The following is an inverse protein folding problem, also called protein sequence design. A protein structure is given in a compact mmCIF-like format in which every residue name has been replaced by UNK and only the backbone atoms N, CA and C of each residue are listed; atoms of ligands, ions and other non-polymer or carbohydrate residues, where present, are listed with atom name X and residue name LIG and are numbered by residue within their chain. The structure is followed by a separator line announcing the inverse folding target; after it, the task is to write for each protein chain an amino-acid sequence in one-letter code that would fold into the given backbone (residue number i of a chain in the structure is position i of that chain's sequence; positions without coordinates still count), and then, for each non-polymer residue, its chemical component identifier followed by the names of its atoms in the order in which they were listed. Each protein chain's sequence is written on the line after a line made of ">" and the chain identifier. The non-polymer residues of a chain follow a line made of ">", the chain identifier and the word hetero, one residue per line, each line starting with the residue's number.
data_IF_405406955392
#
_entry.id   IF_405406955392
#
_cell.length_a   1.000
_cell.length_b   1.000
_cell.length_c   1.000
_cell.angle_alpha   90.00
_cell.angle_beta   90.00
_cell.angle_gamma   90.00
#
_symmetry.space_group_name_H-M   'P 1'
#
loop_
_entity.id
_entity.type
_entity.pdbx_description
1 polymer ?
#
# COMPACT_ATOMS: atom_id res chain seq x y z
N UNK A 1 -44.01 28.47 54.98
CA UNK A 1 -43.26 28.98 53.83
C UNK A 1 -42.13 28.04 53.75
N UNK A 2 -41.93 26.71 52.96
CA UNK A 2 -41.01 25.87 53.48
C UNK A 2 -40.34 26.13 52.19
N UNK A 3 -38.89 26.76 51.71
CA UNK A 3 -38.26 26.35 50.55
C UNK A 3 -37.75 24.54 50.34
N UNK A 4 -37.91 23.99 49.39
CA UNK A 4 -37.41 23.16 48.68
C UNK A 4 -36.23 23.25 48.15
N UNK A 5 -35.11 23.41 48.08
CA UNK A 5 -34.05 23.02 47.23
C UNK A 5 -34.09 21.88 46.34
N UNK A 6 -34.44 22.20 45.01
CA UNK A 6 -34.08 20.44 44.43
C UNK A 6 -32.83 20.50 44.28
N UNK A 7 -31.96 19.79 44.53
CA UNK A 7 -30.25 19.83 43.73
C UNK A 7 -30.37 18.70 42.58
N UNK A 8 -30.28 19.60 41.44
CA UNK A 8 -30.06 18.95 39.91
C UNK A 8 -28.70 18.26 40.26
N UNK A 9 -28.73 17.18 40.46
CA UNK A 9 -27.17 16.29 39.78
C UNK A 9 -27.37 16.26 38.39
N UNK A 10 -26.38 17.22 37.55
CA UNK A 10 -26.32 16.78 35.79
C UNK A 10 -24.87 15.77 36.55
N UNK A 11 -25.32 14.79 35.50
CA UNK A 11 -24.90 13.42 35.19
C UNK A 11 -24.34 14.21 33.99
N UNK A 12 -22.59 14.32 33.98
CA UNK A 12 -21.71 14.53 32.97
C UNK A 12 -21.51 12.70 32.86
N UNK A 13 -22.43 12.60 31.62
CA UNK A 13 -21.48 11.49 30.85
C UNK A 13 -20.61 11.63 30.16
N UNK A 14 -18.84 11.74 30.72
CA UNK A 14 -17.93 12.10 30.43
C UNK A 14 -18.13 10.65 28.94
N UNK A 15 -18.51 10.57 27.21
CA UNK A 15 -18.13 10.16 26.66
C UNK A 15 -16.16 9.79 26.41
N UNK A 16 -15.83 8.81 27.20
CA UNK A 16 -14.35 8.45 26.41
C UNK A 16 -14.33 8.26 25.24
N UNK A 17 -13.75 9.38 24.70
CA UNK A 17 -13.62 8.98 23.00
C UNK A 17 -12.21 8.44 23.14
N UNK A 18 -12.09 7.01 22.36
CA UNK A 18 -10.77 6.88 22.37
C UNK A 18 -9.57 7.40 21.45
N UNK A 19 -8.28 7.70 21.97
CA UNK A 19 -7.25 7.86 21.16
C UNK A 19 -6.97 6.68 20.26
N UNK A 20 -6.67 7.15 18.77
CA UNK A 20 -6.54 6.31 17.46
C UNK A 20 -5.30 6.31 17.25
N UNK A 21 -5.07 5.24 16.73
CA UNK A 21 -3.77 4.55 16.58
C UNK A 21 -3.25 4.28 15.08
N UNK A 22 -1.65 4.42 15.00
CA UNK A 22 -0.69 3.80 13.54
C UNK A 22 0.53 3.48 14.47
N UNK A 23 1.28 3.01 13.50
CA UNK A 23 2.48 2.53 13.48
C UNK A 23 3.17 3.56 12.67
N UNK A 24 4.81 4.44 12.79
CA UNK A 24 5.69 4.79 11.69
C UNK A 24 6.86 4.36 11.46
N UNK A 25 7.83 4.79 10.80
CA UNK A 25 8.94 4.57 10.58
C UNK A 25 9.21 6.06 10.35
N UNK A 26 10.39 6.71 11.23
CA UNK A 26 10.22 8.20 10.98
C UNK A 26 11.56 8.62 10.18
N UNK A 27 12.34 7.56 9.97
CA UNK A 27 13.62 7.35 9.34
C UNK A 27 13.90 7.92 7.88
N UNK A 28 12.74 7.80 7.01
CA UNK A 28 12.80 7.81 5.67
C UNK A 28 11.17 8.40 5.25
N UNK A 29 11.26 10.05 5.42
CA UNK A 29 10.08 10.98 5.27
C UNK A 29 10.29 12.04 4.05
N UNK A 30 9.31 11.91 3.31
CA UNK A 30 9.24 12.49 2.04
C UNK A 30 9.50 14.49 2.62
N UNK A 31 10.54 14.86 1.69
CA UNK A 31 10.88 16.61 2.11
C UNK A 31 9.60 17.58 1.60
N UNK A 32 8.43 17.00 1.17
CA UNK A 32 7.24 17.68 0.45
C UNK A 32 6.41 16.42 -0.19
N UNK A 33 5.76 16.36 1.06
CA UNK A 33 4.27 15.85 1.36
C UNK A 33 3.04 16.59 0.48
N UNK A 34 3.29 17.49 -0.20
CA UNK A 34 1.69 18.39 -0.53
C UNK A 34 1.98 18.12 -2.39
N UNK A 35 3.21 17.45 -2.61
CA UNK A 35 3.14 16.63 -4.33
C UNK A 35 4.64 15.43 -4.52
N UNK A 36 4.14 14.79 -4.05
CA UNK A 36 4.95 12.93 -4.26
C UNK A 36 4.12 12.67 -5.93
N UNK A 37 5.28 12.76 -6.09
CA UNK A 37 5.65 12.53 -8.38
C UNK A 37 5.67 11.09 -7.57
N UNK A 38 4.23 10.55 -8.63
CA UNK A 38 4.62 8.78 -8.85
C UNK A 38 4.36 8.92 -10.33
N UNK A 39 5.00 7.44 -10.91
CA UNK A 39 5.00 7.04 -11.95
C UNK A 39 4.91 6.28 -12.28
N UNK A 40 4.67 5.34 -13.48
CA UNK A 40 4.50 4.11 -14.24
C UNK A 40 5.74 3.70 -14.25
N UNK A 41 6.38 2.49 -13.43
CA UNK A 41 7.60 1.69 -14.15
C UNK A 41 7.02 0.32 -14.45
N UNK A 42 6.73 0.04 -15.87
CA UNK A 42 6.49 -0.74 -16.73
C UNK A 42 7.72 -1.48 -16.97
N UNK A 43 8.23 -2.41 -16.40
CA UNK A 43 8.45 -3.50 -16.67
C UNK A 43 7.66 -4.15 -18.61
N UNK A 44 8.07 -4.65 -19.14
CA UNK A 44 7.47 -5.02 -20.38
C UNK A 44 7.11 -6.40 -20.30
N UNK A 45 5.77 -6.92 -20.75
CA UNK A 45 5.57 -8.28 -20.46
C UNK A 45 6.88 -9.45 -20.92
N UNK A 46 7.51 -9.74 -20.29
CA UNK A 46 8.77 -10.99 -20.51
C UNK A 46 7.49 -11.90 -21.58
N UNK A 47 7.72 -11.80 -22.92
CA UNK A 47 7.50 -12.84 -23.74
C UNK A 47 7.74 -14.21 -23.46
N UNK A 48 7.40 -15.20 -23.96
CA UNK A 48 8.49 -16.76 -23.91
C UNK A 48 9.58 -16.03 -24.54
N UNK A 49 10.17 -15.50 -25.51
CA UNK A 49 11.02 -14.74 -25.95
C UNK A 49 12.23 -14.32 -25.21
N UNK A 50 11.62 -13.48 -24.29
CA UNK A 50 12.26 -12.75 -23.12
C UNK A 50 12.82 -13.53 -22.17
N UNK A 51 11.97 -14.53 -22.33
CA UNK A 51 12.31 -15.57 -21.03
C UNK A 51 13.24 -16.94 -21.13
N UNK A 52 13.01 -16.79 -22.55
CA UNK A 52 13.95 -18.28 -23.08
C UNK A 52 14.27 -18.28 -24.52
N UNK A 53 15.37 -16.77 -24.85
CA UNK A 53 15.43 -16.31 -25.90
C UNK A 53 15.96 -17.37 -27.35
N UNK A 54 16.40 -18.55 -26.50
CA UNK A 54 16.28 -20.08 -27.14
C UNK A 54 14.99 -20.35 -27.80
N UNK A 55 14.17 -20.42 -27.62
CA UNK A 55 12.50 -20.58 -27.84
C UNK A 55 12.06 -19.33 -28.48
N UNK A 56 12.41 -18.40 -28.98
CA UNK A 56 11.92 -17.13 -29.84
C UNK A 56 11.26 -17.72 -31.21
N UNK A 57 12.43 -18.73 -31.51
CA UNK A 57 11.48 -19.55 -33.12
C UNK A 57 10.28 -20.05 -33.00
N UNK A 58 9.91 -20.40 -31.86
CA UNK A 58 8.35 -21.23 -31.78
C UNK A 58 7.09 -20.02 -32.09
N UNK A 59 7.05 -19.95 -32.57
CA UNK A 59 5.64 -19.18 -33.54
C UNK A 59 4.02 -19.77 -33.39
N UNK A 60 3.94 -20.96 -33.21
CA UNK A 60 2.72 -21.61 -32.47
C UNK A 60 2.55 -22.83 -32.19
N UNK A 61 1.34 -23.17 -31.75
CA UNK A 61 1.78 -24.64 -31.09
C UNK A 61 1.35 -25.77 -31.48
N UNK A 62 0.97 -25.44 -32.98
CA UNK A 62 1.53 -26.51 -33.68
C UNK A 62 3.02 -26.59 -34.36
N UNK A 63 3.80 -26.11 -33.85
CA UNK A 63 5.01 -25.78 -34.68
C UNK A 63 5.88 -27.04 -33.28
N UNK A 64 4.91 -26.84 -31.70
CA UNK A 64 5.39 -27.45 -30.60
C UNK A 64 5.25 -29.01 -30.68
N UNK A 65 3.51 -29.16 -30.90
CA UNK A 65 2.96 -30.28 -31.41
C UNK A 65 3.81 -31.26 -32.71
N UNK A 66 4.65 -30.96 -33.30
CA UNK A 66 5.29 -31.13 -34.68
C UNK A 66 7.04 -31.47 -34.27
N UNK A 67 6.96 -31.29 -33.04
CA UNK A 67 9.15 -31.07 -32.42
C UNK A 67 9.29 -32.76 -32.35
N UNK A 68 10.27 -33.12 -32.87
CA UNK A 68 10.91 -34.52 -32.96
C UNK A 68 11.12 -34.30 -31.10
N UNK A 69 11.18 -35.65 -30.73
CA UNK A 69 11.40 -35.87 -29.20
C UNK A 69 13.03 -35.32 -28.68
N UNK A 70 14.14 -35.12 -29.58
CA UNK A 70 15.30 -34.60 -29.93
C UNK A 70 15.06 -32.78 -29.54
N UNK A 71 14.85 -32.30 -30.45
CA UNK A 71 14.24 -30.82 -29.90
C UNK A 71 13.43 -30.50 -28.69
N UNK A 72 12.69 -31.72 -28.24
CA UNK A 72 11.90 -31.55 -26.95
C UNK A 72 13.29 -31.39 -25.77
N UNK A 73 13.41 -32.53 -26.24
CA UNK A 73 14.88 -32.80 -25.18
C UNK A 73 15.81 -31.27 -24.59
N UNK A 74 16.37 -31.13 -25.77
CA UNK A 74 17.33 -29.90 -26.19
C UNK A 74 16.24 -28.71 -24.83
N UNK A 75 15.05 -28.21 -25.56
CA UNK A 75 14.18 -27.28 -24.98
C UNK A 75 14.19 -27.78 -23.62
N UNK A 76 13.67 -29.12 -22.93
CA UNK A 76 13.51 -29.51 -21.50
C UNK A 76 14.59 -29.05 -20.78
N UNK A 77 16.02 -29.97 -21.68
CA UNK A 77 17.10 -29.74 -20.80
C UNK A 77 17.48 -27.73 -20.16
N UNK A 78 17.34 -26.89 -21.66
CA UNK A 78 17.91 -25.53 -21.87
C UNK A 78 16.81 -25.04 -21.02
N UNK A 79 15.65 -25.00 -20.15
CA UNK A 79 14.81 -24.68 -19.82
C UNK A 79 15.02 -25.00 -18.05
N UNK A 80 15.14 -26.49 -17.53
CA UNK A 80 14.79 -27.36 -16.35
C UNK A 80 16.82 -27.14 -15.85
N UNK A 81 17.82 -27.41 -17.07
CA UNK A 81 18.88 -27.70 -16.43
C UNK A 81 19.41 -29.10 -16.34
N UNK A 82 18.55 -29.84 -16.21
CA UNK A 82 18.13 -31.49 -16.45
C UNK A 82 17.83 -32.24 -17.72
N UNK A 83 18.82 -33.14 -18.03
CA UNK A 83 18.80 -34.38 -18.76
C UNK A 83 17.14 -34.93 -18.48
N UNK A 84 15.86 -34.85 -19.38
CA UNK A 84 14.97 -35.94 -18.83
C UNK A 84 15.50 -37.62 -18.96
N UNK A 85 14.69 -38.18 -18.24
CA UNK A 85 14.96 -39.97 -17.98
C UNK A 85 14.88 -40.07 -19.21
N UNK A 86 15.35 -41.18 -19.95
CA UNK A 86 15.04 -41.55 -21.00
C UNK A 86 14.41 -42.77 -21.12
N UNK A 87 13.60 -43.52 -20.37
CA UNK A 87 12.91 -44.36 -19.31
C UNK A 87 11.31 -44.20 -19.44
N UNK A 88 11.16 -42.98 -19.29
CA UNK A 88 9.54 -42.00 -18.81
C UNK A 88 8.62 -41.53 -19.30
N UNK A 89 7.54 -41.40 -19.48
CA UNK A 89 6.95 -40.33 -19.71
C UNK A 89 7.16 -38.67 -19.67
N UNK A 90 8.49 -38.41 -19.72
CA UNK A 90 8.93 -37.35 -19.74
C UNK A 90 9.16 -36.53 -20.75
N UNK A 91 9.05 -36.98 -22.09
CA UNK A 91 8.72 -36.03 -23.13
C UNK A 91 7.44 -35.73 -23.55
N UNK A 92 6.61 -36.74 -23.13
CA UNK A 92 5.25 -36.26 -23.04
C UNK A 92 4.81 -34.91 -22.18
N UNK A 93 5.47 -35.74 -21.22
CA UNK A 93 5.34 -34.56 -19.87
C UNK A 93 5.55 -33.09 -20.31
N UNK A 94 7.01 -32.94 -20.94
CA UNK A 94 7.55 -32.15 -21.50
C UNK A 94 6.83 -31.21 -22.39
N UNK A 95 6.30 -31.69 -23.59
CA UNK A 95 5.95 -31.89 -24.48
C UNK A 95 4.23 -31.22 -24.09
N UNK A 96 3.93 -31.90 -23.31
CA UNK A 96 2.67 -31.27 -22.35
C UNK A 96 2.51 -29.66 -21.61
N UNK A 97 4.14 -29.65 -21.13
CA UNK A 97 4.48 -28.03 -20.10
C UNK A 97 4.60 -27.29 -21.40
N UNK A 98 5.28 -27.42 -22.24
CA UNK A 98 5.63 -26.66 -23.03
C UNK A 98 4.46 -26.30 -24.03
N UNK A 99 3.38 -26.94 -24.63
CA UNK A 99 1.96 -26.41 -25.09
C UNK A 99 1.03 -26.16 -23.96
N UNK A 100 1.61 -26.20 -22.67
CA UNK A 100 0.81 -25.53 -21.96
C UNK A 100 1.22 -24.16 -21.48
N UNK A 101 2.78 -23.83 -21.58
CA UNK A 101 3.57 -22.64 -21.45
C UNK A 101 3.14 -22.03 -22.52
N UNK A 102 3.22 -22.36 -23.94
CA UNK A 102 3.01 -21.33 -25.05
C UNK A 102 1.04 -21.06 -24.96
N UNK A 103 0.24 -22.11 -24.91
CA UNK A 103 -1.01 -21.76 -24.88
C UNK A 103 -1.33 -20.60 -23.78
N UNK A 104 -0.69 -20.63 -22.45
CA UNK A 104 -0.72 -19.94 -21.66
C UNK A 104 -0.29 -18.76 -21.96
N UNK A 105 0.91 -18.19 -22.91
CA UNK A 105 1.36 -17.08 -23.29
C UNK A 105 0.10 -16.48 -24.73
N UNK A 106 -0.54 -16.90 -25.27
CA UNK A 106 -1.60 -16.65 -26.10
C UNK A 106 -2.65 -16.49 -25.56
N UNK A 107 -2.90 -17.21 -24.39
CA UNK A 107 -3.71 -16.62 -23.04
C UNK A 107 -3.56 -15.50 -22.42
N UNK A 108 -2.18 -15.33 -22.62
CA UNK A 108 -1.77 -14.30 -21.52
C UNK A 108 -1.77 -13.00 -22.64
N UNK A 109 -1.65 -12.83 -23.83
CA UNK A 109 -2.03 -11.77 -24.72
C UNK A 109 -3.43 -11.60 -25.15
N UNK A 110 -4.31 -12.71 -24.77
CA UNK A 110 -6.12 -12.46 -24.84
C UNK A 110 -6.67 -11.89 -23.23
N UNK A 111 -5.62 -11.98 -22.47
CA UNK A 111 -5.70 -11.60 -20.98
C UNK A 111 -5.22 -10.66 -20.30
N UNK A 112 -4.44 -9.85 -21.23
CA UNK A 112 -3.34 -8.78 -21.25
C UNK A 112 -4.45 -7.86 -20.46
N UNK A 113 -4.06 -7.77 -19.38
CA UNK A 113 -5.00 -6.82 -18.35
C UNK A 113 -5.04 -5.72 -18.73
N UNK A 114 -5.87 -4.83 -19.42
CA UNK A 114 -6.30 -3.32 -19.50
C UNK A 114 -5.26 -2.71 -18.65
N UNK A 115 -4.34 -2.48 -19.04
CA UNK A 115 -3.08 -1.90 -18.00
C UNK A 115 -3.26 -0.37 -17.81
N UNK A 116 -4.08 0.29 -18.77
CA UNK A 116 -4.59 1.08 -18.67
C UNK A 116 -5.61 1.64 -17.47
N UNK A 117 -6.50 0.36 -18.08
CA UNK A 117 -7.94 0.75 -16.76
C UNK A 117 -7.60 -0.03 -15.58
N UNK A 118 -6.51 -0.35 -15.00
CA UNK A 118 -5.50 -0.60 -13.55
C UNK A 118 -5.35 0.59 -13.24
N UNK A 119 -4.17 1.30 -13.99
CA UNK A 119 -3.85 2.68 -13.86
C UNK A 119 -4.64 3.69 -13.61
N UNK A 120 -5.42 3.65 -14.17
CA UNK A 120 -6.56 5.08 -14.17
C UNK A 120 -7.30 4.34 -13.04
N UNK A 121 -7.78 2.73 -12.37
CA UNK A 121 -8.47 2.56 -11.03
C UNK A 121 -7.93 2.91 -10.06
N UNK A 122 -6.42 2.66 -10.16
CA UNK A 122 -5.38 2.85 -8.92
C UNK A 122 -5.28 4.24 -8.81
N UNK A 123 -4.94 5.29 -9.48
CA UNK A 123 -4.89 6.75 -9.93
C UNK A 123 -6.16 7.08 -8.79
N UNK A 124 -7.41 6.59 -9.49
CA UNK A 124 -8.90 6.98 -8.86
C UNK A 124 -8.46 6.54 -7.84
N UNK A 125 -8.29 5.19 -6.97
CA UNK A 125 -8.43 4.58 -5.75
C UNK A 125 -7.87 6.04 -4.67
N UNK A 126 -6.81 5.85 -5.37
CA UNK A 126 -5.81 7.11 -4.21
C UNK A 126 -6.04 8.89 -4.27
N UNK A 127 -7.08 8.78 -5.40
CA UNK A 127 -7.35 10.36 -5.23
C UNK A 127 -9.14 10.13 -4.31
N UNK A 128 -9.79 9.14 -4.71
CA UNK A 128 -11.08 8.77 -3.32
C UNK A 128 -10.74 8.64 -1.79
N UNK A 129 -9.33 7.70 -1.48
CA UNK A 129 -9.17 7.63 -0.37
C UNK A 129 -8.04 8.83 0.04
N UNK A 130 -6.67 8.97 -0.37
CA UNK A 130 -5.63 10.13 -0.12
C UNK A 130 -6.27 11.82 -0.05
N UNK A 131 -6.24 11.72 -1.22
CA UNK A 131 -6.68 13.21 -1.76
C UNK A 131 -7.93 13.03 -1.00
N UNK A 132 -8.93 12.62 -0.43
CA UNK A 132 -9.86 13.45 -0.18
C UNK A 132 -10.13 13.72 1.13
N UNK A 133 -9.39 12.31 2.14
CA UNK A 133 -9.71 12.65 3.13
C UNK A 133 -8.23 13.31 4.12
N UNK A 134 -7.34 13.56 3.27
CA UNK A 134 -5.91 14.49 3.71
C UNK A 134 -5.13 15.56 2.55
N UNK A 135 -4.33 15.76 3.09
CA UNK A 135 -3.77 16.79 2.39
C UNK A 135 -2.60 16.58 1.15
N UNK A 136 -1.93 15.18 1.40
CA UNK A 136 -1.16 14.59 0.28
C UNK A 136 -1.73 14.76 -0.90
N UNK A 137 -0.93 14.94 -2.07
CA UNK A 137 -1.43 14.76 -3.51
C UNK A 137 -0.17 14.04 -4.06
N UNK A 138 -0.71 13.10 -5.02
CA UNK A 138 -0.07 12.08 -5.60
C UNK A 138 -0.05 12.63 -7.06
N UNK A 139 0.79 12.88 -7.53
CA UNK A 139 0.79 13.61 -9.16
C UNK A 139 1.93 12.89 -9.98
N UNK A 140 1.73 13.37 -11.40
CA UNK A 140 2.96 12.88 -12.12
C UNK A 140 2.80 11.52 -13.05
N UNK A 141 1.33 10.90 -12.58
CA UNK A 141 0.75 9.78 -13.50
C UNK A 141 1.06 9.11 -14.59
N UNK A 142 2.38 9.21 -15.00
CA UNK A 142 3.04 9.13 -16.42
C UNK A 142 4.00 7.95 -15.94
N UNK A 143 4.44 7.52 -17.55
CA UNK A 143 5.56 6.60 -17.48
C UNK A 143 7.26 7.56 -16.88
N UNK A 144 7.61 6.58 -15.94
CA UNK A 144 8.32 6.94 -15.48
C UNK A 144 9.64 7.60 -16.48
N UNK A 145 10.59 8.47 -16.17
CA UNK A 145 11.75 9.34 -17.68
C UNK A 145 12.39 7.88 -17.03
N UNK A 146 13.84 7.93 -18.09
CA UNK A 146 15.20 7.25 -17.42
C UNK A 146 15.76 7.62 -15.77
N UNK A 147 15.74 8.91 -15.92
CA UNK A 147 16.21 9.63 -14.41
C UNK A 147 15.41 9.13 -13.43
N UNK A 148 13.95 9.21 -13.64
CA UNK A 148 12.98 8.77 -12.17
C UNK A 148 13.14 7.10 -12.01
N UNK A 149 13.24 6.51 -12.96
CA UNK A 149 13.68 5.40 -12.51
C UNK A 149 14.70 4.84 -11.43
N UNK A 150 15.59 5.81 -11.42
CA UNK A 150 16.72 5.34 -10.17
C UNK A 150 16.27 6.52 -9.55
N UNK A 151 15.63 7.34 -9.23
CA UNK A 151 15.45 8.83 -8.14
C UNK A 151 14.22 7.94 -6.87
N UNK A 152 15.00 8.49 -6.02
CA UNK A 152 14.24 8.74 -4.50
C UNK A 152 13.33 9.43 -4.46
N UNK A 153 13.26 10.08 -5.06
CA UNK A 153 12.04 11.59 -5.10
C UNK A 153 11.03 10.81 -5.96
N UNK A 154 10.77 9.88 -6.24
CA UNK A 154 9.28 9.39 -6.37
C UNK A 154 8.96 7.99 -6.03
N UNK A 155 7.42 7.98 -6.60
CA UNK A 155 7.16 6.53 -6.55
C UNK A 155 7.06 5.49 -7.46
N UNK A 156 7.76 4.94 -7.69
CA UNK A 156 7.40 3.87 -9.21
C UNK A 156 6.67 2.70 -8.68
N UNK A 157 5.30 2.82 -9.12
CA UNK A 157 4.42 1.81 -9.35
C UNK A 157 4.96 1.22 -10.09
N UNK A 158 5.03 -0.40 -10.06
CA UNK A 158 5.10 -1.55 -11.28
C UNK A 158 3.59 -2.35 -10.98
N UNK A 159 3.12 -2.67 -12.54
CA UNK A 159 2.71 -3.56 -12.15
C UNK A 159 2.98 -5.00 -12.71
N UNK A 160 2.82 -6.10 -11.33
CA UNK A 160 2.96 -7.46 -11.82
C UNK A 160 2.20 -8.29 -12.38
N UNK A 161 1.85 -8.50 -13.91
CA UNK A 161 0.86 -8.87 -14.46
C UNK A 161 1.84 -10.56 -14.61
N UNK A 162 2.70 -11.19 -14.01
CA UNK A 162 2.93 -12.37 -14.29
C UNK A 162 3.90 -13.50 -13.16
N UNK A 163 2.85 -12.73 -11.86
CA UNK A 163 3.25 -13.82 -10.99
C UNK A 163 1.97 -14.76 -11.24
N UNK A 164 2.16 -15.73 -11.76
CA UNK A 164 2.18 -17.30 -11.89
C UNK A 164 2.74 -17.87 -10.72
N UNK A 165 2.02 -18.36 -9.50
CA UNK A 165 2.78 -19.07 -8.68
C UNK A 165 2.46 -20.44 -9.38
N UNK A 166 3.16 -21.36 -9.70
CA UNK A 166 2.97 -22.66 -10.14
C UNK A 166 3.39 -23.76 -8.59
N UNK A 167 1.99 -23.69 -7.97
CA UNK A 167 1.63 -24.27 -6.41
C UNK A 167 1.36 -25.38 -7.24
N UNK A 168 2.61 -26.97 -6.71
CA UNK A 168 1.98 -27.88 -7.30
C UNK A 168 1.71 -28.54 -8.72
N UNK A 169 2.77 -27.82 -9.68
CA UNK A 169 1.84 -27.62 -10.94
C UNK A 169 0.29 -27.36 -11.32
N UNK A 170 -0.30 -26.45 -10.53
CA UNK A 170 -1.41 -25.76 -10.61
C UNK A 170 -0.83 -24.26 -10.79
N UNK A 171 -1.39 -23.51 -11.70
CA UNK A 171 -1.21 -22.61 -11.40
C UNK A 171 -1.92 -21.86 -10.45
N UNK A 172 -1.96 -21.06 -9.91
CA UNK A 172 -2.81 -20.46 -8.99
C UNK A 172 -2.52 -18.91 -9.34
N UNK A 173 -3.76 -18.20 -9.49
CA UNK A 173 -3.84 -16.68 -9.83
C UNK A 173 -3.85 -16.55 -8.27
N UNK A 174 -2.08 -15.05 -8.28
CA UNK A 174 -2.10 -14.89 -6.69
C UNK A 174 -3.10 -14.27 -6.26
N UNK A 175 -3.11 -14.24 -5.32
CA UNK A 175 -3.92 -12.87 -4.58
C UNK A 175 -3.28 -11.77 -5.08
N UNK A 176 -4.41 -10.52 -4.83
CA UNK A 176 -3.96 -9.11 -5.33
C UNK A 176 -2.77 -8.87 -3.71
N UNK A 177 -1.83 -8.45 -4.58
CA UNK A 177 -0.52 -8.41 -3.05
C UNK A 177 0.09 -7.34 -3.90
N UNK A 178 0.51 -6.75 -2.63
CA UNK A 178 1.39 -5.36 -2.93
C UNK A 178 3.21 -5.74 -2.37
N UNK A 179 3.74 -4.93 -2.32
CA UNK A 179 5.08 -4.43 -1.76
C UNK A 179 5.51 -3.58 -1.98
N UNK A 180 6.17 -2.77 -1.07
CA UNK A 180 6.28 -1.36 -1.13
C UNK A 180 7.54 -1.56 0.09
N UNK A 181 8.84 -0.18 -0.17
CA UNK A 181 9.36 0.03 0.70
C UNK A 181 8.75 0.78 1.95
N UNK A 182 9.32 1.17 3.11
CA UNK A 182 8.60 2.22 4.04
C UNK A 182 8.84 3.43 3.92
N UNK A 183 8.01 4.50 3.83
CA UNK A 183 8.41 5.79 3.33
C UNK A 183 9.11 6.21 1.82
N UNK A 184 10.05 7.26 1.90
CA UNK A 184 10.57 7.68 0.87
C UNK A 184 11.50 6.97 0.55
N UNK A 185 12.01 6.07 -0.68
CA UNK A 185 12.51 4.96 -1.23
C UNK A 185 14.20 5.34 -0.52
N UNK A 186 14.70 5.08 0.32
CA UNK A 186 15.95 5.05 0.92
C UNK A 186 17.32 5.13 -0.38
N UNK A 187 16.77 3.40 -0.95
CA UNK A 187 17.97 2.60 -1.40
C UNK A 187 17.35 2.79 -3.55
N UNK A 188 18.32 2.72 -4.47
CA UNK A 188 17.72 1.80 -5.45
C UNK A 188 17.44 0.87 -5.22
N UNK A 189 16.11 0.24 -5.84
CA UNK A 189 16.13 -1.01 -5.46
C UNK A 189 16.46 -2.06 -6.89
N UNK A 190 17.47 -1.78 -7.32
CA UNK A 190 18.02 -2.42 -7.98
C UNK A 190 17.46 -2.18 -9.98
N UNK A 191 16.79 -0.68 -9.91
CA UNK A 191 16.10 -0.41 -11.19
C UNK A 191 14.60 -1.23 -11.04
N UNK A 192 13.72 -1.92 -9.83
CA UNK A 192 12.61 -2.18 -9.28
C UNK A 192 11.71 -0.80 -9.27
N UNK A 193 10.66 -1.33 -9.03
CA UNK A 193 9.84 -0.11 -8.94
C UNK A 193 9.66 0.13 -7.06
N UNK A 194 9.23 1.09 -6.64
CA UNK A 194 9.41 1.23 -5.06
C UNK A 194 8.12 0.51 -4.59
N UNK A 195 7.25 0.35 -5.45
CA UNK A 195 5.22 -0.11 -5.33
C UNK A 195 5.40 -0.93 -6.24
N UNK A 196 5.11 -2.11 -5.90
CA UNK A 196 4.48 -3.49 -6.90
C UNK A 196 3.20 -3.51 -6.74
N UNK A 197 2.11 -3.99 -7.87
CA UNK A 197 1.10 -4.83 -7.68
C UNK A 197 0.33 -5.99 -8.12
N UNK A 198 0.02 -7.26 -8.22
CA UNK A 198 -0.04 -7.97 -8.85
C UNK A 198 -1.77 -8.10 -8.96
N UNK A 199 -1.98 -7.83 -10.37
CA UNK A 199 -3.43 -7.34 -10.66
C UNK A 199 -3.66 -8.98 -11.43
N UNK A 200 -4.95 -8.78 -11.20
CA UNK A 200 -5.69 -9.96 -12.06
C UNK A 200 -6.04 -9.48 -13.66
N UNK A 201 -6.69 -10.42 -14.33
CA UNK A 201 -6.89 -10.18 -15.83
C UNK A 201 -8.18 -9.64 -15.85
N UNK A 202 -9.21 -9.45 -15.10
CA UNK A 202 -10.49 -9.23 -15.40
C UNK A 202 -10.60 -7.88 -14.30
N UNK A 203 -10.50 -5.94 -14.54
CA UNK A 203 -10.61 -5.34 -13.38
C UNK A 203 -11.94 -5.38 -13.16
N UNK A 204 -13.06 -6.14 -13.85
CA UNK A 204 -14.71 -5.70 -13.71
C UNK A 204 -15.07 -6.36 -12.50
N UNK A 205 -14.26 -7.46 -12.00
CA UNK A 205 -14.88 -8.35 -10.84
C UNK A 205 -15.02 -7.85 -9.61
N UNK A 206 -15.71 -7.16 -8.76
CA UNK A 206 -16.09 -6.68 -7.97
C UNK A 206 -15.18 -6.56 -6.79
N UNK A 207 -15.12 -8.33 -6.38
CA UNK A 207 -14.32 -8.56 -5.22
C UNK A 207 -13.24 -8.69 -5.66
N UNK A 208 -11.98 -8.52 -6.67
CA UNK A 208 -10.69 -8.12 -7.40
C UNK A 208 -10.84 -6.41 -7.46
N UNK A 209 -11.61 -6.46 -7.25
CA UNK A 209 -11.00 -4.59 -7.39
C UNK A 209 -11.38 -3.58 -5.72
N UNK A 210 -12.64 -4.68 -4.55
CA UNK A 210 -12.25 -4.34 -3.47
C UNK A 210 -10.71 -4.70 -2.46
N UNK A 211 -10.20 -5.78 -3.25
CA UNK A 211 -9.09 -6.65 -2.97
C UNK A 211 -7.85 -5.65 -3.11
N UNK A 212 -8.58 -4.95 -4.67
CA UNK A 212 -7.32 -3.97 -4.84
C UNK A 212 -7.31 -2.40 -4.26
N UNK A 213 -8.77 -2.06 -3.90
CA UNK A 213 -8.30 -1.18 -3.65
C UNK A 213 -7.71 -1.02 -2.05
N UNK A 214 -8.38 -2.26 -1.00
CA UNK A 214 -7.43 -2.32 -0.19
C UNK A 214 -6.16 -2.28 0.06
N UNK A 215 -5.88 -2.88 -0.80
CA UNK A 215 -3.87 -2.94 -1.18
C UNK A 215 -3.45 -1.63 -1.82
N UNK A 216 -3.86 -1.20 -2.76
CA UNK A 216 -3.49 -0.01 -3.36
C UNK A 216 -3.37 1.39 -2.00
N UNK A 217 -4.58 1.11 -1.37
CA UNK A 217 -4.52 2.06 -0.14
C UNK A 217 -3.26 1.72 0.89
N UNK A 218 -3.14 0.44 1.67
CA UNK A 218 -2.30 -0.43 2.07
C UNK A 218 -0.48 0.04 1.90
N UNK A 219 -0.62 -0.09 0.43
CA UNK A 219 1.01 0.08 0.08
C UNK A 219 1.26 1.40 -0.45
N UNK A 220 0.46 2.49 0.07
CA UNK A 220 0.97 3.84 -0.51
C UNK A 220 0.64 4.21 0.88
N UNK A 221 0.26 3.89 1.93
CA UNK A 221 0.28 4.16 3.59
C UNK A 221 2.25 3.51 3.86
N UNK A 222 2.50 2.36 3.25
CA UNK A 222 3.80 2.60 3.55
C UNK A 222 5.01 3.16 2.47
N UNK A 223 4.24 3.48 1.62
CA UNK A 223 5.49 4.83 1.03
C UNK A 223 4.84 6.29 1.53
N UNK A 224 4.09 6.39 2.33
CA UNK A 224 4.17 7.16 3.36
C UNK A 224 5.04 7.22 4.99
N UNK A 225 5.03 6.10 4.90
CA UNK A 225 5.79 5.32 6.04
C UNK A 225 5.04 4.82 7.00
N UNK A 226 3.55 4.37 7.33
CA UNK A 226 3.14 3.56 8.08
C UNK A 226 3.76 2.63 7.92
N UNK A 227 3.75 1.48 9.02
CA UNK A 227 4.12 0.27 9.04
C UNK A 227 2.66 -0.41 9.86
N UNK A 228 2.56 -1.56 9.15
CA UNK A 228 1.73 -2.93 9.65
C UNK A 228 1.23 -2.69 11.08
N UNK A 229 -0.06 -2.46 11.42
CA UNK A 229 -0.86 -2.63 12.53
C UNK A 229 -0.97 -3.19 13.64
N UNK A 230 -0.81 -4.52 12.50
CA UNK A 230 -0.58 -5.90 13.30
C UNK A 230 0.48 -6.22 13.63
N UNK A 231 1.62 -5.42 13.59
CA UNK A 231 2.90 -6.05 13.90
C UNK A 231 3.29 -5.44 15.31
N UNK A 232 2.21 -4.67 15.89
CA UNK A 232 2.32 -3.46 17.38
C UNK A 232 2.58 -5.26 18.53
N UNK A 233 3.08 -5.16 19.48
CA UNK A 233 2.73 -6.07 20.68
C UNK A 233 2.13 -5.87 21.65
N UNK A 234 1.61 -4.58 21.01
CA UNK A 234 -0.21 -4.35 21.72
C UNK A 234 -1.44 -5.28 21.10
N UNK A 235 -1.02 -5.44 19.49
CA UNK A 235 -2.09 -5.85 18.55
C UNK A 235 -2.67 -6.97 19.09
N UNK A 236 -4.28 -7.40 19.22
CA UNK A 236 -4.61 -8.76 19.05
C UNK A 236 -4.08 -10.02 18.46
N UNK A 237 -3.78 -10.60 17.92
CA UNK A 237 -3.75 -11.94 17.06
C UNK A 237 -5.22 -12.11 16.31
N UNK A 238 -4.80 -11.69 15.36
CA UNK A 238 -5.66 -12.17 14.05
C UNK A 238 -5.46 -13.12 13.53
N UNK A 239 -7.08 -14.52 12.85
CA UNK A 239 -6.73 -15.98 12.98
C UNK A 239 -5.75 -15.87 11.67
N UNK A 240 -5.12 -15.25 10.96
CA UNK A 240 -4.29 -15.17 9.58
C UNK A 240 -2.96 -15.10 9.60
N UNK A 241 -2.40 -14.48 10.41
CA UNK A 241 -1.01 -13.99 11.13
C UNK A 241 -0.06 -14.64 12.01
N UNK A 242 0.38 -15.34 11.44
CA UNK A 242 1.44 -16.08 12.56
C UNK A 242 2.02 -14.93 13.34
N UNK A 243 2.09 -14.61 14.86
CA UNK A 243 2.78 -13.61 15.43
C UNK A 243 3.85 -13.29 15.20
N UNK A 244 4.39 -12.62 14.19
CA UNK A 244 5.93 -12.52 14.34
C UNK A 244 5.61 -10.79 14.67
N UNK A 245 5.66 -11.04 15.96
CA UNK A 245 5.98 -9.39 17.04
C UNK A 245 7.33 -8.88 16.92
N UNK A 246 7.07 -7.82 15.89
CA UNK A 246 8.37 -7.54 15.45
C UNK A 246 8.71 -6.19 15.83
N UNK A 247 7.35 -5.47 16.53
CA UNK A 247 7.67 -4.12 16.61
C UNK A 247 7.10 -4.24 18.14
N UNK A 248 8.58 -3.45 18.73
CA UNK A 248 8.39 -3.02 20.08
C UNK A 248 8.20 -1.58 20.04
N UNK A 249 7.98 -0.79 21.01
CA UNK A 249 8.25 0.65 20.80
C UNK A 249 9.64 1.41 20.93
N UNK A 250 10.33 1.77 20.06
CA UNK A 250 11.52 2.14 20.27
C UNK A 250 12.60 0.85 19.71
N UNK A 251 11.72 -0.03 19.34
CA UNK A 251 13.07 -0.87 18.48
C UNK A 251 13.29 -0.89 17.14
N UNK A 252 14.18 -0.98 16.58
CA UNK A 252 14.58 -1.32 14.82
C UNK A 252 13.60 -2.45 14.39
N UNK A 253 13.10 -1.70 13.10
CA UNK A 253 12.36 -2.44 12.11
C UNK A 253 12.99 -3.44 11.73
N UNK A 254 12.46 -4.52 11.15
CA UNK A 254 13.79 -5.43 10.35
C UNK A 254 14.62 -4.79 9.58
N UNK A 255 14.35 -3.74 8.96
CA UNK A 255 15.42 -2.51 8.62
C UNK A 255 15.92 -1.36 9.17
N UNK A 256 16.00 -1.51 10.34
CA UNK A 256 16.87 -0.40 11.22
C UNK A 256 16.04 0.88 11.83
N UNK A 257 14.92 1.22 10.73
CA UNK A 257 14.06 2.07 10.89
C UNK A 257 13.82 2.09 12.93
N UNK A 258 13.49 3.70 13.18
CA UNK A 258 13.04 3.60 14.83
C UNK A 258 11.34 3.77 14.29
N UNK A 259 10.50 2.79 14.92
CA UNK A 259 8.82 2.53 15.29
C UNK A 259 8.61 2.94 16.11
N UNK A 260 7.47 4.12 16.23
CA UNK A 260 6.89 4.52 17.10
C UNK A 260 5.38 4.60 16.97
N UNK A 261 5.07 3.93 18.34
CA UNK A 261 2.98 3.71 18.14
C UNK A 261 2.67 4.89 18.63
N UNK A 262 1.83 5.91 17.54
CA UNK A 262 0.50 6.92 17.81
C UNK A 262 -0.36 6.50 18.29
N UNK A 263 -0.64 6.26 19.83
CA UNK A 263 -2.29 6.02 20.40
C UNK A 263 -2.46 4.70 20.16
N UNK A 264 -3.59 3.79 20.57
CA UNK A 264 -3.77 2.53 21.15
C UNK A 264 -4.48 1.91 19.90
N UNK A 265 -3.59 0.67 19.70
CA UNK A 265 -3.79 -0.27 18.73
C UNK A 265 -5.63 -0.11 18.12
N UNK A 266 -5.07 0.26 16.62
CA UNK A 266 -6.66 0.30 15.73
C UNK A 266 -6.60 -0.90 14.70
N UNK A 267 -7.84 -2.14 15.13
CA UNK A 267 -7.75 -3.18 14.52
C UNK A 267 -8.57 -2.93 13.41
N UNK A 268 -9.30 -1.49 12.91
CA UNK A 268 -9.80 -1.28 11.67
C UNK A 268 -8.70 -0.19 10.70
N UNK A 269 -7.80 -0.13 11.14
CA UNK A 269 -6.63 0.70 10.32
C UNK A 269 -6.22 -0.25 8.97
N UNK A 270 -6.35 0.56 7.87
CA UNK A 270 -5.76 -0.47 6.58
C UNK A 270 -4.38 -0.86 6.53
N UNK A 271 -3.58 -0.67 7.44
CA UNK A 271 -2.38 -1.32 7.77
C UNK A 271 -2.24 -2.68 8.57
N UNK A 272 -3.55 -2.53 9.19
CA UNK A 272 -3.66 -3.91 9.93
C UNK A 272 -4.10 -4.95 8.33
N UNK A 273 -3.55 -6.02 8.01
CA UNK A 273 -3.84 -7.32 7.68
C UNK A 273 -5.34 -7.76 7.92
N UNK A 274 -6.05 -7.43 8.97
CA UNK A 274 -7.16 -8.14 9.32
C UNK A 274 -7.57 -7.03 9.60
N UNK A 275 -7.83 -5.77 9.48
CA UNK A 275 -8.67 -4.30 9.13
C UNK A 275 -9.31 -3.94 7.50
N UNK A 276 -10.17 -2.69 8.09
CA UNK A 276 -10.80 -2.29 6.68
C UNK A 276 -10.11 -1.94 5.66
N UNK A 277 -10.87 -1.37 5.15
CA UNK A 277 -10.46 -0.79 3.23
C UNK A 277 -10.39 0.36 2.81
N UNK A 278 -10.51 1.60 3.93
CA UNK A 278 -10.74 2.80 3.92
C UNK A 278 -9.57 3.21 5.41
N UNK A 279 -8.90 4.50 5.23
CA UNK A 279 -8.34 5.07 6.12
C UNK A 279 -8.66 5.41 7.20
N UNK A 280 -8.17 4.48 8.30
CA UNK A 280 -9.17 5.17 9.64
C UNK A 280 -8.38 6.48 10.51
N UNK A 281 -9.25 6.97 11.28
CA UNK A 281 -8.62 7.62 12.27
C UNK A 281 -7.31 7.80 13.15
N UNK A 282 -7.30 6.18 12.84
CA UNK A 282 -5.48 6.24 13.67
C UNK A 282 -4.83 6.02 12.31
N UNK A 283 -5.00 6.00 11.27
CA UNK A 283 -4.25 5.79 9.61
C UNK A 283 -3.53 7.22 9.77
N UNK A 284 -4.48 7.69 10.07
CA UNK A 284 -4.55 9.80 9.86
C UNK A 284 -4.16 10.50 10.96
N UNK A 285 -4.05 10.41 12.62
CA UNK A 285 -3.25 10.21 13.08
C UNK A 285 -1.54 10.09 13.14
N UNK A 286 -0.88 8.94 12.38
CA UNK A 286 0.15 8.42 11.69
C UNK A 286 0.75 9.50 11.05
N UNK A 287 -0.33 9.56 9.63
CA UNK A 287 0.29 10.88 8.67
C UNK A 287 0.85 11.85 8.91
N UNK A 288 -0.66 12.34 9.94
CA UNK A 288 -0.30 13.80 10.60
C UNK A 288 0.77 13.63 11.51
N UNK A 289 1.50 12.79 12.37
CA UNK A 289 2.63 12.80 13.36
C UNK A 289 3.77 12.73 12.88
N UNK A 290 4.01 11.75 11.32
CA UNK A 290 4.59 12.02 10.36
C UNK A 290 4.64 13.15 9.76
N UNK A 291 3.75 13.86 9.22
CA UNK A 291 4.13 15.07 8.24
C UNK A 291 2.62 16.14 9.46
N UNK A 292 3.21 17.18 9.78
CA UNK A 292 2.26 17.82 10.95
C UNK A 292 1.42 18.79 9.53
N UNK A 293 0.12 18.29 9.98
CA UNK A 293 -0.70 19.85 8.86
C UNK A 293 -0.93 19.07 7.54
N UNK A 294 -0.36 17.59 7.44
CA UNK A 294 -1.01 16.95 6.39
C UNK A 294 -2.18 15.77 6.26
N UNK A 295 -2.38 15.68 7.49
CA UNK A 295 -3.19 14.29 7.66
C UNK A 295 -4.57 14.67 7.59
N UNK A 296 -5.00 15.70 7.35
CA UNK A 296 -6.49 16.25 7.37
C UNK A 296 -7.07 16.64 5.44
N UNK A 297 -8.14 16.33 6.08
CA UNK A 297 -8.76 17.32 4.56
C UNK A 297 -8.84 18.76 4.25
N UNK A 298 -8.14 19.34 3.52
CA UNK A 298 -8.28 20.93 3.36
C UNK A 298 -9.76 21.59 3.54
N UNK A 299 -10.70 20.60 3.24
CA UNK A 299 -11.88 21.44 3.91
C UNK A 299 -12.36 21.61 5.41
N UNK A 300 -11.38 21.10 6.18
CA UNK A 300 -11.93 21.26 7.67
C UNK A 300 -11.21 22.33 8.12
N UNK A 301 -9.96 22.56 7.29
CA UNK A 301 -9.18 23.99 7.66
C UNK A 301 -9.66 24.94 7.52
N UNK A 302 -10.44 24.95 6.51
CA UNK A 302 -11.27 26.06 5.92
C UNK A 302 -12.43 26.45 7.10
N UNK A 303 -13.03 25.80 7.75
CA UNK A 303 -13.91 26.23 9.21
C UNK A 303 -12.98 27.18 10.15
N UNK A 304 -12.43 26.94 10.38
CA UNK A 304 -10.85 28.12 10.97
C UNK A 304 -10.76 29.29 10.28
N UNK A 305 -11.25 29.70 8.99
CA UNK A 305 -10.99 30.37 8.82
C UNK A 305 -12.28 31.38 8.12
N UNK A 306 -13.64 31.49 8.46
CA UNK A 306 -14.77 31.73 8.73
C UNK A 306 -14.89 32.35 9.66
N UNK A 307 -14.55 32.95 10.83
CA UNK A 307 -14.56 33.34 11.85
C UNK A 307 -13.99 33.20 12.91
N UNK A 308 -12.64 34.44 12.86
CA UNK A 308 -11.34 34.77 13.98
C UNK A 308 -11.75 34.84 15.01
N UNK A 309 -13.02 35.36 15.57
CA UNK A 309 -13.36 35.05 16.64
C UNK A 309 -14.26 34.40 17.09
N UNK A 310 -14.16 32.96 16.91
CA UNK A 310 -14.62 31.76 16.94
C UNK A 310 -13.04 30.86 17.41
N UNK A 311 -12.25 31.39 17.39
CA UNK A 311 -10.91 30.98 17.86
C UNK A 311 -10.98 30.49 19.93
N UNK A 312 -12.05 30.52 20.69
CA UNK A 312 -13.02 29.62 21.29
C UNK A 312 -13.13 28.88 20.78
N UNK A 313 -12.15 27.30 20.21
CA UNK A 313 -12.26 25.97 19.88
C UNK A 313 -13.61 25.25 21.10
N UNK A 314 -15.19 26.46 20.88
CA UNK A 314 -15.78 25.14 21.69
C UNK A 314 -17.15 24.45 21.13
N UNK A 315 -16.62 23.39 20.94
CA UNK A 315 -17.33 22.11 20.87
C UNK A 315 -17.57 20.87 20.11
N UNK A 316 -17.13 21.28 19.43
CA UNK A 316 -16.63 20.14 18.34
C UNK A 316 -15.90 19.05 18.25
N UNK A 317 -14.60 19.35 18.60
CA UNK A 317 -13.71 18.70 19.33
C UNK A 317 -13.12 18.87 21.09
N UNK A 318 -13.51 17.91 21.62
CA UNK A 318 -12.28 18.51 23.28
C UNK A 318 -11.10 17.97 23.17
N UNK A 319 -10.59 19.20 23.20
CA UNK A 319 -9.03 19.48 23.88
C UNK A 319 -8.25 17.74 24.31
N UNK A 320 -9.11 17.57 25.25
CA UNK A 320 -8.47 16.22 26.04
C UNK A 320 -8.44 15.16 24.79
N UNK A 321 -9.41 14.60 23.48
CA UNK A 321 -9.97 13.43 22.63
C UNK A 321 -8.18 13.22 22.18
N UNK A 322 -7.94 14.61 21.68
CA UNK A 322 -6.85 14.87 20.58
C UNK A 322 -5.42 14.47 21.47
N UNK A 323 -5.14 15.42 22.70
CA UNK A 323 -3.90 14.70 23.74
C UNK A 323 -3.58 13.60 24.21
N UNK A 324 -4.51 12.65 24.15
CA UNK A 324 -4.56 11.08 24.40
C UNK A 324 -3.30 10.60 23.21
N UNK A 325 -2.52 10.67 22.69
CA UNK A 325 -1.80 10.03 22.07
C UNK A 325 -0.01 10.52 22.48
N UNK A 326 -0.07 11.86 22.80
CA UNK A 326 1.06 12.32 23.06
C UNK A 326 1.82 12.18 24.30
N UNK A 327 3.07 12.01 24.50
CA UNK A 327 3.79 11.57 25.62
C UNK A 327 3.76 13.00 26.48
N UNK A 328 2.94 13.94 26.60
CA UNK A 328 2.72 14.87 27.39
C UNK A 328 1.54 15.83 27.04
N UNK A 329 1.36 16.05 28.08
CA UNK A 329 0.00 17.45 27.50
C UNK A 329 0.92 18.67 26.64
N UNK A 330 2.39 18.99 27.25
CA UNK A 330 3.39 20.07 26.57
C UNK A 330 3.47 19.81 25.23
N UNK A 331 4.05 18.89 24.90
CA UNK A 331 4.03 18.08 23.50
C UNK A 331 2.37 18.38 22.62
N UNK A 332 1.75 17.78 22.82
CA UNK A 332 0.63 17.84 22.46
C UNK A 332 0.25 19.57 22.13
N UNK A 333 0.23 20.39 23.17
CA UNK A 333 -0.42 21.86 23.16
C UNK A 333 0.69 22.22 22.29
N UNK A 334 1.80 21.83 22.40
CA UNK A 334 3.18 22.56 21.22
C UNK A 334 2.68 22.27 19.87
N UNK A 335 2.26 21.26 19.59
CA UNK A 335 1.17 20.45 17.70
C UNK A 335 0.17 21.66 17.66
N UNK A 336 -0.51 22.32 18.74
CA UNK A 336 -1.82 22.86 18.31
C UNK A 336 -1.32 24.09 18.17
N UNK A 337 -0.02 24.97 19.01
CA UNK A 337 0.15 26.19 19.05
C UNK A 337 1.00 26.14 17.37
N UNK A 338 1.60 25.43 17.04
CA UNK A 338 1.96 25.26 16.05
C UNK A 338 1.12 24.94 14.84
N UNK A 339 -0.26 24.62 14.90
CA UNK A 339 -1.21 24.49 14.05
C UNK A 339 -1.97 25.49 14.08
N UNK A 340 -1.98 26.42 15.24
CA UNK A 340 -2.82 27.50 14.98
C UNK A 340 -2.17 28.81 14.51
N UNK A 341 -0.54 28.86 14.70
CA UNK A 341 -0.03 29.34 13.87
C UNK A 341 0.29 29.53 12.39
N UNK A 342 0.26 28.36 12.01
CA UNK A 342 -0.07 27.80 10.44
C UNK A 342 -1.61 28.40 10.10
N UNK A 343 -2.14 28.14 11.14
CA UNK A 343 -4.20 28.53 10.60
C UNK A 343 -3.48 30.27 10.68
N UNK A 344 -2.69 31.14 11.29
CA UNK A 344 -2.92 32.72 11.54
C UNK A 344 -1.79 33.20 10.51
N UNK A 345 -0.76 32.57 9.56
CA UNK A 345 -0.15 32.49 9.39
C UNK A 345 -0.56 32.48 7.52
N UNK A 346 -1.42 31.69 7.55
CA UNK A 346 -2.56 31.68 6.20
C UNK A 346 -3.51 32.49 5.78
N UNK A 347 -3.67 32.90 7.50
CA UNK A 347 -4.97 34.38 7.21
C UNK A 347 -4.12 35.69 7.32
N UNK A 348 -2.90 35.65 7.68
CA UNK A 348 -2.31 36.79 7.40
C UNK A 348 -1.21 37.11 6.07
N UNK A 349 -1.54 35.69 4.97
CA UNK A 349 -0.67 35.95 3.57
C UNK A 349 -1.68 35.22 3.04
#
# INVERSE_FOLDING_TARGET
>A
MRVRLLHLSTIILLSTQTAFSSVIDTSNKWENPSNIEVCWQMEEPKTLSNLFPSLAWIKSSEEISSMSDVQLTEIFFSISGKQPDTETNDLEDARSQLLYLFNLGEDFKKLKPNISSYKKLIENIIVDSYHKNTRFRFTGWKSCTEEQKYSTNNIRVYLDTQRLEVDKGVFKYITVGGYNGIGAPTQDLAGKGTLGFTVYPDPKNEFHRDKLKRTVIHEFGHALGLVHEHDRTDAKKCEHTNPRNYAVNGTTSTNGGIVQYVGPFDSRSIMSYCGGDVLTKGDIAGLNYLYPGYGHPLAETSSCIKNPDSLYVEKSFQHEDWCNGFKSQSSCEQVIRESVSLCKWVLLN
#
